data_IF_029441234676
#
_entry.id   IF_029441234676
#
_cell.length_a   1.000
_cell.length_b   1.000
_cell.length_c   1.000
_cell.angle_alpha   90.00
_cell.angle_beta   90.00
_cell.angle_gamma   90.00
#
_symmetry.space_group_name_H-M   'P 1'
#
loop_
_entity.id
_entity.type
_entity.pdbx_description
1 polymer ?
#
# COMPACT_ATOMS: atom_id res chain seq x y z
N UNK A 1 -10.47 -13.37 12.84
CA UNK A 1 -10.29 -11.80 13.02
C UNK A 1 -8.72 -11.31 13.06
N UNK A 2 -7.86 -12.22 13.48
CA UNK A 2 -7.04 -12.19 13.43
C UNK A 2 -5.77 -12.27 11.39
N UNK A 3 -6.78 -11.84 10.48
CA UNK A 3 -6.73 -11.79 9.01
C UNK A 3 -6.69 -10.40 8.62
N UNK A 4 -7.64 -9.46 8.86
CA UNK A 4 -7.74 -8.22 8.49
C UNK A 4 -6.84 -7.13 9.04
N UNK A 5 -6.76 -6.65 10.38
CA UNK A 5 -5.53 -6.19 10.70
C UNK A 5 -4.03 -6.99 10.41
N UNK A 6 -3.89 -7.98 10.56
CA UNK A 6 -2.72 -8.51 9.49
C UNK A 6 -2.21 -8.44 8.64
N UNK A 7 -3.09 -8.41 7.48
CA UNK A 7 -3.06 -7.78 6.24
C UNK A 7 -2.58 -6.48 6.10
N UNK A 8 -3.71 -5.38 7.21
CA UNK A 8 -3.51 -4.08 6.91
C UNK A 8 -1.88 -3.82 7.33
N UNK A 9 -1.75 -4.12 8.00
CA UNK A 9 -0.40 -3.95 8.71
C UNK A 9 0.72 -4.20 7.75
N UNK A 10 0.65 -5.77 7.06
CA UNK A 10 1.71 -5.91 5.92
C UNK A 10 1.29 -5.17 4.73
N UNK A 11 0.37 -4.26 4.33
CA UNK A 11 -0.03 -3.51 3.26
C UNK A 11 0.83 -2.43 3.48
N UNK A 12 0.55 -1.69 4.50
CA UNK A 12 1.40 -0.49 5.07
C UNK A 12 2.69 -1.10 4.96
N UNK A 13 3.22 -1.32 5.34
CA UNK A 13 4.91 -2.02 5.65
C UNK A 13 5.35 -2.50 4.33
N UNK A 14 4.54 -3.18 3.33
CA UNK A 14 4.98 -3.46 1.89
C UNK A 14 4.58 -2.30 1.08
N UNK A 15 4.08 -1.05 0.88
CA UNK A 15 3.97 0.04 0.26
C UNK A 15 3.96 1.05 1.52
N UNK A 16 5.19 1.61 1.77
CA UNK A 16 5.62 2.90 2.72
C UNK A 16 4.98 3.99 2.02
N UNK A 17 4.42 4.94 2.54
CA UNK A 17 4.40 6.43 2.63
C UNK A 17 5.81 6.70 3.26
N UNK A 18 5.59 7.74 2.29
CA UNK A 18 7.02 8.92 2.55
C UNK A 18 6.84 9.23 3.66
N UNK A 19 5.84 9.80 4.58
CA UNK A 19 5.72 10.03 6.14
C UNK A 19 4.19 9.14 6.52
N UNK A 20 4.77 8.95 7.77
CA UNK A 20 3.12 8.44 8.76
C UNK A 20 3.18 9.47 9.74
N UNK A 21 1.71 9.50 9.80
CA UNK A 21 1.49 9.97 11.25
C UNK A 21 0.71 9.21 12.01
N UNK A 22 1.05 8.68 13.52
CA UNK A 22 -0.03 7.98 14.04
C UNK A 22 -0.87 9.07 14.94
N UNK A 23 -2.23 8.75 14.90
CA UNK A 23 -3.01 9.24 15.59
C UNK A 23 -4.11 8.67 16.37
N UNK A 24 -3.69 8.14 17.59
CA UNK A 24 -4.83 7.70 18.57
C UNK A 24 -5.42 6.03 17.88
N UNK A 25 -4.51 5.36 17.41
CA UNK A 25 -4.59 3.94 17.03
C UNK A 25 -4.63 3.84 15.35
N UNK A 26 -4.86 5.30 14.50
CA UNK A 26 -5.15 5.23 13.15
C UNK A 26 -3.49 5.36 12.63
N UNK A 27 -3.46 5.24 11.45
CA UNK A 27 -2.02 5.39 10.91
C UNK A 27 -2.21 6.21 9.47
N UNK A 28 -1.73 7.24 9.23
CA UNK A 28 -2.29 8.65 8.10
C UNK A 28 -0.51 8.11 7.37
N UNK A 29 -0.83 7.68 5.82
CA UNK A 29 -0.11 7.99 4.82
C UNK A 29 0.23 9.45 4.40
N UNK A 30 1.39 10.13 3.98
CA UNK A 30 0.96 11.39 3.32
C UNK A 30 2.64 11.68 2.73
N UNK A 31 2.11 11.13 1.48
CA UNK A 31 2.76 11.24 0.06
C UNK A 31 2.85 11.74 -1.11
N UNK A 32 2.55 13.20 -0.87
CA UNK A 32 2.50 14.23 -1.94
C UNK A 32 1.33 13.64 -2.64
N UNK A 33 0.63 12.79 -3.01
CA UNK A 33 -0.59 12.62 -3.90
C UNK A 33 0.02 10.91 -4.66
N UNK A 34 1.06 10.72 -4.44
CA UNK A 34 1.68 9.71 -5.07
C UNK A 34 0.41 8.29 -4.45
N UNK A 35 0.16 8.07 -5.10
CA UNK A 35 -0.75 6.55 -5.02
C UNK A 35 -1.95 6.55 -3.90
N UNK A 36 -3.02 5.99 -4.07
CA UNK A 36 -4.14 5.91 -2.74
C UNK A 36 -3.68 5.38 -1.77
N UNK A 37 -2.90 4.36 -1.60
CA UNK A 37 -2.52 3.75 -0.35
C UNK A 37 -1.39 3.98 0.58
N UNK A 38 -0.53 5.08 -0.13
CA UNK A 38 0.47 5.71 0.75
C UNK A 38 -0.12 7.15 0.91
N UNK A 39 -1.51 7.46 0.20
CA UNK A 39 -2.16 8.98 0.94
C UNK A 39 -3.34 8.64 1.14
N UNK A 40 -3.54 7.38 2.39
CA UNK A 40 -4.54 7.45 3.13
C UNK A 40 -5.15 7.05 4.76
N UNK A 41 -6.06 7.53 5.69
CA UNK A 41 -5.94 7.09 6.72
C UNK A 41 -6.27 5.72 7.02
N UNK A 42 -5.77 5.42 8.09
CA UNK A 42 -5.91 3.79 8.03
C UNK A 42 -6.28 3.56 9.51
N UNK A 43 -7.20 3.03 9.28
CA UNK A 43 -7.89 2.82 11.10
C UNK A 43 -7.68 1.37 11.41
N UNK A 44 -6.79 0.97 11.91
CA UNK A 44 -6.16 -0.12 12.21
C UNK A 44 -6.16 -0.51 13.92
N UNK A 45 -6.15 0.24 14.47
CA UNK A 45 -6.31 0.04 15.91
C UNK A 45 -7.24 0.35 16.59
N UNK A 46 -7.65 0.69 17.92
CA UNK A 46 -8.46 1.21 18.43
C UNK A 46 -7.79 2.47 19.49
N UNK A 47 -8.39 3.13 19.88
CA UNK A 47 -7.68 4.78 20.77
C UNK A 47 -8.63 4.89 21.53
N UNK A 48 -8.53 6.01 22.05
CA UNK A 48 -9.05 6.55 23.31
C UNK A 48 -10.16 7.85 22.90
N UNK A 49 -9.91 8.24 22.20
CA UNK A 49 -11.09 9.32 21.67
C UNK A 49 -12.35 8.25 20.82
N UNK A 50 -13.40 8.85 20.48
CA UNK A 50 -14.77 8.72 19.33
C UNK A 50 -13.83 8.92 17.90
N UNK A 51 -14.56 7.97 16.87
CA UNK A 51 -14.37 8.48 16.08
C UNK A 51 -14.39 10.24 15.48
N UNK A 52 -15.75 10.42 15.80
CA UNK A 52 -16.14 12.01 14.99
C UNK A 52 -15.20 12.60 16.22
N UNK A 53 -14.52 12.50 16.98
CA UNK A 53 -13.08 13.33 17.54
C UNK A 53 -11.95 12.54 16.46
N UNK A 54 -12.02 11.70 16.30
CA UNK A 54 -10.30 11.84 15.28
C UNK A 54 -10.62 12.14 13.37
N UNK A 55 -11.75 12.18 13.38
CA UNK A 55 -11.94 12.69 11.95
C UNK A 55 -11.29 13.91 11.55
N UNK A 56 -11.63 14.74 12.40
CA UNK A 56 -11.23 16.83 12.34
C UNK A 56 -9.59 16.05 12.33
N UNK A 57 -9.26 15.72 13.40
CA UNK A 57 -8.00 15.85 13.66
C UNK A 57 -6.80 15.21 12.45
N UNK A 58 -7.56 14.37 11.48
CA UNK A 58 -6.62 13.48 10.63
C UNK A 58 -7.18 14.59 9.15
N UNK A 59 -8.46 15.17 8.96
CA UNK A 59 -8.35 16.36 8.34
C UNK A 59 -7.65 17.32 8.37
N UNK A 60 -7.58 17.80 9.51
CA UNK A 60 -6.29 19.09 9.52
C UNK A 60 -4.80 18.36 9.07
N UNK A 61 -4.82 17.26 9.45
CA UNK A 61 -3.12 17.19 9.35
C UNK A 61 -3.36 16.86 7.92
N UNK A 62 -4.06 16.12 7.04
CA UNK A 62 -3.95 15.86 5.49
C UNK A 62 -4.16 17.25 4.96
N UNK A 63 -4.76 18.16 5.44
CA UNK A 63 -4.92 19.72 4.60
C UNK A 63 -3.40 20.48 4.98
N UNK A 64 -3.03 20.26 5.99
CA UNK A 64 -1.68 21.19 6.51
C UNK A 64 -0.76 20.56 5.59
N UNK A 65 -0.47 19.32 5.13
CA UNK A 65 -0.03 19.16 3.74
C UNK A 65 -0.28 18.61 2.21
N UNK A 66 -1.71 19.89 2.15
CA UNK A 66 -2.30 19.91 0.77
C UNK A 66 -2.39 18.55 0.41
N UNK A 67 -3.33 17.47 1.05
CA UNK A 67 -3.80 16.43 0.74
C UNK A 67 -5.38 16.24 1.00
N UNK A 68 -5.97 15.72 -0.03
CA UNK A 68 -7.48 15.65 0.75
C UNK A 68 -7.63 13.98 1.52
N UNK A 69 -8.20 14.29 2.48
CA UNK A 69 -8.53 13.41 3.28
C UNK A 69 -9.34 12.21 2.56
N UNK A 70 -8.73 10.91 2.70
CA UNK A 70 -9.28 9.83 2.16
C UNK A 70 -8.90 8.78 3.34
N UNK A 71 -9.93 8.27 3.68
CA UNK A 71 -9.98 6.95 5.01
C UNK A 71 -9.82 5.81 4.38
N UNK A 72 -9.20 4.79 4.91
CA UNK A 72 -9.70 3.15 4.37
C UNK A 72 -10.86 2.86 4.74
N UNK A 73 -11.84 2.33 4.47
CA UNK A 73 -12.96 1.62 4.85
C UNK A 73 -12.73 0.06 5.03
N UNK A 74 -12.18 -0.71 6.18
CA UNK A 74 -12.17 -2.10 6.09
C UNK A 74 -13.37 -2.89 7.19
N UNK A 75 -13.56 -3.86 7.08
CA UNK A 75 -14.94 -4.16 7.59
C UNK A 75 -14.35 -3.92 9.66
N UNK A 76 -13.13 -3.67 10.26
CA UNK A 76 -12.60 -2.94 10.97
C UNK A 76 -13.02 -1.86 11.35
N UNK A 77 -13.30 -0.69 10.32
CA UNK A 77 -13.62 0.67 10.09
C UNK A 77 -15.15 0.58 10.26
N UNK A 78 -15.41 -0.25 9.75
CA UNK A 78 -17.10 -0.63 9.84
C UNK A 78 -17.60 -0.80 11.06
N UNK A 79 -17.10 -1.84 11.61
CA UNK A 79 -17.59 -1.67 13.24
C UNK A 79 -16.93 -1.09 14.12
N UNK A 80 -16.21 -0.05 14.02
CA UNK A 80 -15.89 1.38 14.58
C UNK A 80 -17.02 2.50 14.09
N UNK A 81 -17.79 2.15 13.12
CA UNK A 81 -18.81 3.26 12.61
C UNK A 81 -18.19 4.25 12.05
N UNK A 82 -17.05 3.79 11.33
CA UNK A 82 -16.45 5.25 10.64
C UNK A 82 -17.30 5.26 9.44
N UNK A 83 -17.77 4.48 8.25
CA UNK A 83 -18.84 4.32 7.57
C UNK A 83 -19.93 5.04 7.48
N UNK A 84 -20.66 5.00 8.33
CA UNK A 84 -21.81 5.78 9.12
C UNK A 84 -21.34 7.46 9.09
N UNK A 85 -20.05 7.48 10.33
CA UNK A 85 -19.87 8.59 10.43
C UNK A 85 -19.61 9.69 9.28
N UNK A 86 -19.02 9.55 8.38
CA UNK A 86 -17.93 9.44 7.22
C UNK A 86 -19.58 9.62 6.28
N UNK A 87 -20.29 9.41 5.90
CA UNK A 87 -21.71 9.38 5.53
C UNK A 87 -22.09 10.39 6.03
N UNK A 88 -22.27 10.68 7.22
CA UNK A 88 -23.02 12.01 8.28
C UNK A 88 -22.03 13.12 7.36
N UNK A 89 -20.82 13.02 6.96
CA UNK A 89 -20.30 14.22 6.70
C UNK A 89 -20.10 14.15 5.39
N UNK A 90 -20.64 13.76 4.53
CA UNK A 90 -20.76 13.93 2.93
C UNK A 90 -19.47 13.74 2.13
N UNK A 91 -18.99 12.45 2.98
CA UNK A 91 -18.12 11.44 2.42
C UNK A 91 -18.62 10.85 0.97
N UNK A 92 -17.84 10.38 0.24
CA UNK A 92 -18.46 9.45 -0.88
C UNK A 92 -17.03 8.29 -1.15
N UNK A 93 -17.96 7.41 -1.68
CA UNK A 93 -16.98 5.84 -2.29
C UNK A 93 -16.45 6.66 -3.24
N UNK A 94 -14.78 7.33 -3.24
CA UNK A 94 -13.84 7.03 -4.49
C UNK A 94 -13.58 5.48 -5.14
N UNK A 95 -13.16 4.87 -4.56
CA UNK A 95 -12.84 3.27 -5.26
C UNK A 95 -13.15 2.40 -4.21
N UNK A 96 -13.23 1.49 -4.56
CA UNK A 96 -12.93 -0.18 -4.02
C UNK A 96 -12.23 -0.93 -4.65
N UNK A 97 -11.16 -1.37 -3.53
CA UNK A 97 -10.03 -2.72 -3.53
C UNK A 97 -10.53 -4.04 -2.95
N UNK A 98 -10.48 -4.30 -3.92
CA UNK A 98 -10.46 -6.28 -3.31
C UNK A 98 -9.56 -6.60 -2.83
N UNK A 99 -9.16 -7.40 -1.66
CA UNK A 99 -7.65 -7.92 -0.73
C UNK A 99 -7.75 -9.52 -1.56
N UNK A 100 -7.27 -10.40 -2.04
CA UNK A 100 -7.21 -11.49 -2.12
C UNK A 100 -5.90 -12.18 -1.42
N UNK A 101 -6.01 -13.44 -1.18
CA UNK A 101 -4.79 -14.00 -0.59
C UNK A 101 -4.94 -15.55 -0.91
N UNK A 102 -3.67 -16.43 -0.89
CA UNK A 102 -3.67 -17.33 -1.61
C UNK A 102 -2.80 -17.89 -0.51
N UNK A 103 -2.72 -19.04 -0.39
CA UNK A 103 -1.85 -19.86 0.87
C UNK A 103 -1.17 -20.72 -0.49
N UNK A 104 -0.13 -20.78 -0.38
CA UNK A 104 1.01 -21.08 -1.26
C UNK A 104 1.72 -22.53 -0.64
N UNK A 105 0.80 -23.66 -0.99
CA UNK A 105 0.74 -24.84 -0.42
C UNK A 105 2.61 -25.45 -1.01
N UNK A 106 2.03 -26.84 -1.00
CA UNK A 106 3.57 -27.90 -1.86
C UNK A 106 3.43 -28.16 -3.06
N UNK A 107 2.19 -26.81 -3.41
CA UNK A 107 1.95 -26.99 -5.31
C UNK A 107 3.09 -26.25 -5.65
N UNK A 108 3.62 -27.42 -6.54
CA UNK A 108 4.70 -27.41 -7.85
C UNK A 108 3.42 -26.15 -8.22
N UNK A 109 4.13 -24.92 -8.89
CA UNK A 109 4.17 -23.81 -9.69
C UNK A 109 5.32 -24.30 -10.69
N UNK A 110 4.83 -24.98 -11.82
CA UNK A 110 5.72 -25.23 -12.69
C UNK A 110 6.01 -24.19 -13.38
N UNK A 111 7.48 -23.34 -13.00
CA UNK A 111 7.62 -21.93 -14.11
C UNK A 111 7.96 -22.45 -15.56
N UNK A 112 6.32 -21.57 -16.53
CA UNK A 112 6.40 -22.16 -17.58
C UNK A 112 7.07 -20.77 -18.25
N UNK A 113 7.80 -20.05 -17.56
CA UNK A 113 9.32 -18.82 -18.33
C UNK A 113 10.05 -18.84 -16.73
N UNK A 114 10.98 -18.74 -17.75
CA UNK A 114 12.19 -18.13 -17.09
C UNK A 114 12.24 -16.52 -16.11
N UNK A 115 11.72 -16.65 -14.56
CA UNK A 115 11.95 -15.36 -14.12
C UNK A 115 13.62 -15.19 -13.46
N UNK A 116 13.53 -13.81 -14.04
CA UNK A 116 14.45 -13.15 -13.23
C UNK A 116 14.66 -12.93 -11.58
N UNK A 117 14.78 -12.59 -10.45
CA UNK A 117 14.54 -12.46 -8.89
C UNK A 117 15.87 -11.82 -8.62
N UNK A 118 15.62 -10.26 -8.33
CA UNK A 118 16.78 -9.36 -7.70
C UNK A 118 16.14 -9.17 -6.29
N UNK A 119 17.27 -9.08 -5.64
CA UNK A 119 17.61 -8.23 -4.05
C UNK A 119 17.65 -6.98 -4.19
N UNK A 120 17.85 -6.24 -5.04
CA UNK A 120 17.97 -5.45 -4.91
C UNK A 120 17.65 -4.21 -6.53
N UNK A 121 17.14 -2.96 -6.78
CA UNK A 121 16.41 -2.37 -7.55
C UNK A 121 17.51 -1.76 -8.43
N UNK A 122 17.68 -2.86 -9.40
CA UNK A 122 18.79 -1.92 -10.95
C UNK A 122 18.38 -0.75 -11.00
N UNK A 123 18.79 0.25 -11.66
CA UNK A 123 18.42 1.38 -12.64
C UNK A 123 17.57 0.99 -14.34
N UNK A 124 18.04 -0.50 -14.58
CA UNK A 124 17.26 -0.81 -15.56
C UNK A 124 16.46 -2.13 -15.30
N UNK A 125 16.25 -2.37 -14.34
CA UNK A 125 14.80 -3.25 -13.74
C UNK A 125 13.70 -1.96 -13.71
N UNK A 126 14.53 -0.48 -13.12
CA UNK A 126 13.52 0.49 -13.08
C UNK A 126 12.86 1.10 -13.98
N UNK A 127 13.74 1.24 -15.01
CA UNK A 127 13.75 1.69 -16.34
C UNK A 127 12.02 0.68 -17.09
N UNK A 128 12.13 -0.21 -17.00
CA UNK A 128 11.57 -1.50 -17.64
C UNK A 128 10.18 -1.53 -17.04
N UNK A 129 10.34 -1.17 -15.21
CA UNK A 129 8.94 -1.10 -14.84
C UNK A 129 8.27 0.22 -15.31
N UNK A 130 9.08 1.05 -15.17
CA UNK A 130 8.40 2.56 -15.76
C UNK A 130 7.51 2.17 -17.12
N UNK A 131 8.59 1.54 -17.80
CA UNK A 131 8.04 1.44 -19.18
C UNK A 131 6.32 0.84 -19.63
N UNK A 132 6.69 -0.60 -18.19
CA UNK A 132 5.45 -1.33 -17.93
C UNK A 132 4.39 -0.63 -17.36
N UNK A 133 4.18 -0.23 -16.20
CA UNK A 133 3.47 0.66 -15.36
C UNK A 133 3.19 1.84 -16.33
N UNK A 134 3.81 2.49 -17.42
CA UNK A 134 3.47 4.15 -17.93
C UNK A 134 4.02 5.08 -17.11
N UNK A 135 4.61 4.82 -16.45
CA UNK A 135 4.58 5.63 -15.19
C UNK A 135 5.73 7.03 -15.67
N UNK A 136 5.27 8.80 -15.59
CA UNK A 136 6.33 9.27 -15.81
C UNK A 136 7.17 9.90 -14.42
N UNK A 137 7.99 10.85 -15.25
CA UNK A 137 9.04 10.95 -14.46
C UNK A 137 8.96 11.30 -13.00
N UNK A 138 7.96 11.95 -12.34
CA UNK A 138 7.76 12.17 -10.88
C UNK A 138 7.21 10.87 -10.39
N UNK A 139 6.47 9.80 -10.60
CA UNK A 139 5.93 8.97 -10.62
C UNK A 139 6.76 7.72 -10.11
N UNK A 140 8.19 7.79 -11.17
CA UNK A 140 8.88 7.08 -11.57
C UNK A 140 10.06 7.51 -9.98
N UNK A 141 10.47 8.45 -9.70
CA UNK A 141 11.47 9.32 -8.61
C UNK A 141 10.31 8.97 -7.43
N UNK A 142 9.00 8.67 -7.47
CA UNK A 142 8.44 8.82 -6.36
C UNK A 142 8.37 7.62 -5.71
N UNK A 143 7.93 6.34 -6.33
CA UNK A 143 7.68 4.90 -6.90
C UNK A 143 9.68 4.32 -6.40
N UNK A 144 10.81 5.19 -6.72
CA UNK A 144 12.15 4.97 -5.89
C UNK A 144 12.21 4.68 -4.61
N UNK A 145 11.73 5.95 -4.42
CA UNK A 145 11.80 6.48 -2.86
C UNK A 145 11.08 5.34 -2.20
N UNK A 146 9.66 5.94 -2.52
CA UNK A 146 8.84 4.60 -1.67
C UNK A 146 10.07 3.13 -1.60
N UNK A 147 10.38 2.45 -2.45
CA UNK A 147 10.84 1.11 -2.69
C UNK A 147 12.33 1.08 -1.72
N UNK A 148 12.88 2.01 -2.01
CA UNK A 148 13.88 2.39 -1.31
C UNK A 148 14.16 2.77 0.48
N UNK A 149 13.23 3.17 1.16
CA UNK A 149 12.29 2.98 2.36
C UNK A 149 11.89 2.13 2.78
N UNK A 150 11.53 0.96 1.92
CA UNK A 150 11.13 -0.25 2.14
C UNK A 150 12.11 -0.99 3.40
N UNK A 151 11.68 -1.20 4.72
CA UNK A 151 12.45 -1.28 5.32
C UNK A 151 12.19 -3.05 5.52
N UNK A 152 11.51 -4.21 4.93
CA UNK A 152 11.79 -5.20 4.62
C UNK A 152 12.08 -5.94 3.55
N UNK A 153 12.42 -7.54 3.31
CA UNK A 153 13.19 -8.05 2.65
C UNK A 153 11.90 -8.03 1.50
N UNK A 154 13.15 -7.52 0.21
CA UNK A 154 11.87 -6.97 -0.52
C UNK A 154 12.72 -7.77 -2.16
N UNK A 155 11.64 -8.35 -3.11
CA UNK A 155 12.16 -8.70 -4.50
C UNK A 155 11.78 -8.37 -5.32
N UNK A 156 12.67 -8.35 -6.76
CA UNK A 156 12.36 -6.99 -7.38
C UNK A 156 12.39 -8.35 -8.71
N UNK A 157 11.19 -9.08 -9.31
CA UNK A 157 10.56 -10.12 -10.16
C UNK A 157 10.30 -9.53 -11.52
N UNK A 158 10.75 -10.20 -12.79
CA UNK A 158 10.12 -10.19 -13.74
C UNK A 158 10.36 -11.38 -14.61
N UNK A 159 9.67 -11.10 -15.55
CA UNK A 159 9.46 -12.26 -17.17
C UNK A 159 9.81 -11.95 -18.01
N UNK A 160 11.05 -12.53 -18.38
CA UNK A 160 11.85 -12.74 -19.68
C UNK A 160 10.98 -13.21 -20.90
N UNK A 161 11.15 -12.30 -21.93
CA UNK A 161 10.72 -13.16 -23.09
C UNK A 161 12.21 -12.71 -24.44
N UNK A 162 12.99 -13.51 -24.51
CA UNK A 162 13.79 -13.47 -25.97
C UNK A 162 14.89 -12.57 -24.95
N UNK A 163 14.99 -11.59 -23.84
CA UNK A 163 15.74 -11.02 -23.42
C UNK A 163 15.32 -9.50 -22.98
N UNK A 164 14.07 -9.34 -23.02
CA UNK A 164 13.57 -8.38 -22.93
C UNK A 164 12.56 -8.30 -21.04
N UNK A 165 12.22 -7.62 -20.80
CA UNK A 165 11.51 -7.84 -19.55
C UNK A 165 10.12 -7.26 -19.87
N UNK A 166 9.16 -8.66 -20.18
CA UNK A 166 8.05 -8.10 -20.22
C UNK A 166 6.99 -8.25 -19.16
N UNK A 167 7.33 -8.61 -18.27
CA UNK A 167 6.45 -8.30 -17.02
C UNK A 167 7.51 -8.12 -15.63
N UNK A 168 7.00 -7.22 -14.64
CA UNK A 168 7.27 -6.98 -13.57
C UNK A 168 6.72 -6.56 -12.36
N UNK A 169 7.19 -7.13 -11.39
CA UNK A 169 6.34 -7.27 -9.74
C UNK A 169 7.44 -7.20 -8.69
N UNK A 170 7.09 -6.73 -8.18
CA UNK A 170 7.49 -6.15 -6.70
C UNK A 170 6.75 -7.53 -5.43
N UNK A 171 7.53 -7.73 -4.30
CA UNK A 171 6.98 -8.70 -3.52
C UNK A 171 7.91 -8.58 -2.18
N UNK A 172 6.92 -7.64 -1.40
CA UNK A 172 7.64 -7.29 0.47
C UNK A 172 7.88 -8.77 0.81
N UNK A 173 8.75 -8.99 2.09
CA UNK A 173 8.45 -10.64 2.51
C UNK A 173 7.97 -9.77 3.90
N UNK A 174 7.79 -10.40 4.78
CA UNK A 174 7.27 -10.13 6.09
C UNK A 174 6.11 -11.57 6.80
N UNK A 175 6.84 -11.95 7.51
CA UNK A 175 6.46 -12.82 8.25
C UNK A 175 6.07 -14.77 7.74
N UNK A 176 6.77 -15.24 6.71
CA UNK A 176 6.17 -16.09 6.42
C UNK A 176 5.32 -16.19 4.69
N UNK A 177 4.54 -14.49 4.40
CA UNK A 177 4.24 -14.12 3.44
C UNK A 177 4.93 -12.80 2.40
N UNK A 178 4.53 -12.88 1.46
CA UNK A 178 4.97 -11.47 0.48
C UNK A 178 3.14 -11.09 -0.18
N UNK A 179 3.47 -9.42 -0.70
CA UNK A 179 2.69 -8.97 -1.11
C UNK A 179 2.93 -7.78 -1.66
N UNK A 180 2.63 -6.84 -2.32
CA UNK A 180 2.78 -5.43 -2.70
C UNK A 180 1.94 -4.25 -2.54
#
# INVERSE_FOLDING_TARGET
>A
MATVRAIEERSLNAWSALRRVFLDGWILGLSEGYTRCANSVNPIYDGIRTVEDRIPLCEETCANHGLATTFKITPMAVEMGLDRALEGLSYTNKATTRVQVLTLGAAQVEADQAAEVLDQVSDDWMADYQRLKQMDAWETAKNRTILDRTGLPTRFVSILESGDRVAAGIAVIESGCFGS
#
